data_IF_424848721742
#
_entry.id   IF_424848721742
#
_cell.length_a   1.000
_cell.length_b   1.000
_cell.length_c   1.000
_cell.angle_alpha   90.00
_cell.angle_beta   90.00
_cell.angle_gamma   90.00
#
_symmetry.space_group_name_H-M   'P 1'
#
loop_
_entity.id
_entity.type
_entity.pdbx_description
1 polymer ?
#
# COMPACT_ATOMS: atom_id res chain seq x y z
N UNK A 1 12.74 -8.56 4.20
CA UNK A 1 12.24 -6.76 4.12
C UNK A 1 11.95 -6.32 5.64
N UNK A 2 12.67 -5.43 5.92
CA UNK A 2 12.50 -4.33 6.92
C UNK A 2 11.22 -4.57 7.29
N UNK A 3 11.14 -4.25 9.17
CA UNK A 3 9.75 -4.22 9.91
C UNK A 3 9.22 -3.11 9.36
N UNK A 4 7.68 -2.74 9.29
CA UNK A 4 7.03 -1.78 9.42
C UNK A 4 6.49 -1.14 10.50
N UNK A 5 7.02 0.23 10.65
CA UNK A 5 6.83 1.34 11.74
C UNK A 5 5.54 2.47 11.38
N UNK A 6 4.74 2.59 12.04
CA UNK A 6 3.73 4.04 11.35
C UNK A 6 3.30 4.76 12.97
N UNK A 7 2.83 5.49 12.30
CA UNK A 7 1.92 6.83 13.44
C UNK A 7 0.99 5.81 14.10
N UNK A 8 0.64 5.74 15.31
CA UNK A 8 0.04 5.15 15.87
C UNK A 8 -1.62 6.25 15.86
N UNK A 9 -1.27 7.58 16.60
CA UNK A 9 -2.66 8.22 15.79
C UNK A 9 -2.73 8.14 14.31
N UNK A 10 -2.29 7.82 13.18
CA UNK A 10 -2.65 7.99 12.16
C UNK A 10 -3.03 6.58 11.65
N UNK A 11 -2.87 5.25 12.38
CA UNK A 11 -3.87 4.39 12.77
C UNK A 11 -5.23 4.44 12.86
N UNK A 12 -5.00 5.09 14.17
CA UNK A 12 -6.64 5.15 14.84
C UNK A 12 -7.24 5.96 14.16
N UNK A 13 -6.62 6.97 13.01
CA UNK A 13 -7.56 7.59 12.13
C UNK A 13 -7.82 6.84 10.82
N UNK A 14 -7.09 6.38 10.21
CA UNK A 14 -7.49 5.04 9.15
C UNK A 14 -8.77 4.63 9.64
N UNK A 15 -8.34 3.55 10.44
CA UNK A 15 -9.54 2.67 10.87
C UNK A 15 -10.72 3.58 11.46
N UNK A 16 -10.93 4.65 11.76
CA UNK A 16 -12.15 5.20 12.36
C UNK A 16 -12.91 5.92 10.74
N UNK A 17 -12.13 6.29 9.81
CA UNK A 17 -12.79 6.49 8.68
C UNK A 17 -12.66 5.51 7.46
N UNK A 18 -11.57 5.07 7.68
CA UNK A 18 -11.73 3.74 6.29
C UNK A 18 -11.97 2.35 6.44
N UNK A 19 -12.13 2.28 7.58
CA UNK A 19 -12.28 0.67 8.30
C UNK A 19 -11.15 -0.31 8.10
N UNK A 20 -9.56 0.96 7.69
CA UNK A 20 -8.50 -0.38 7.58
C UNK A 20 -7.32 0.19 8.42
N UNK A 21 -6.36 -0.74 8.80
CA UNK A 21 -5.55 -0.75 9.63
C UNK A 21 -4.19 -0.80 9.24
N UNK A 22 -3.29 0.19 9.34
CA UNK A 22 -1.62 -0.62 9.03
C UNK A 22 -1.38 -2.09 9.75
N UNK A 23 -1.58 -2.42 10.41
CA UNK A 23 -1.92 -4.11 10.52
C UNK A 23 -2.67 -4.82 9.89
N UNK A 24 -3.56 -4.75 9.65
CA UNK A 24 -4.23 -4.84 8.31
C UNK A 24 -3.60 -5.45 7.00
N UNK A 25 -2.74 -4.02 6.72
CA UNK A 25 -2.03 -4.20 5.48
C UNK A 25 -0.31 -5.11 5.53
N UNK A 26 0.43 -5.23 6.79
CA UNK A 26 1.28 -5.97 7.12
C UNK A 26 1.10 -7.57 6.91
N UNK A 27 -0.36 -7.28 7.62
CA UNK A 27 -0.94 -9.38 7.58
C UNK A 27 -1.25 -9.31 5.95
N UNK A 28 -1.39 -8.12 5.20
CA UNK A 28 -1.63 -8.71 4.23
C UNK A 28 -0.28 -9.29 3.09
N UNK A 29 0.52 -8.32 3.43
CA UNK A 29 1.53 -8.54 2.95
C UNK A 29 2.47 -9.98 3.32
N UNK A 30 2.34 -10.02 5.04
CA UNK A 30 2.67 -11.93 4.97
C UNK A 30 2.30 -12.89 4.44
N UNK A 31 1.01 -12.43 3.88
CA UNK A 31 0.09 -13.50 3.50
C UNK A 31 0.12 -13.60 1.67
N UNK A 32 1.15 -12.57 0.79
CA UNK A 32 1.23 -12.50 -0.48
C UNK A 32 0.48 -11.49 -0.94
N UNK A 33 0.06 -10.77 -0.01
CA UNK A 33 -0.66 -9.25 -1.04
C UNK A 33 0.32 -8.30 -1.83
N UNK A 34 1.72 -8.49 -1.32
CA UNK A 34 2.24 -7.20 -1.69
C UNK A 34 2.29 -7.62 -3.82
N UNK A 35 1.79 -6.53 -4.33
CA UNK A 35 1.78 -6.70 -5.87
C UNK A 35 2.77 -6.07 -6.49
N UNK A 36 3.20 -4.59 -5.56
CA UNK A 36 4.18 -4.46 -6.39
C UNK A 36 4.73 -3.39 -5.44
N UNK A 37 6.08 -2.59 -5.79
CA UNK A 37 6.64 -1.23 -5.20
C UNK A 37 6.88 -0.47 -6.54
N UNK A 38 6.16 1.06 -5.89
CA UNK A 38 6.36 2.23 -7.11
C UNK A 38 7.51 3.11 -6.66
N UNK A 39 8.15 4.36 -7.67
CA UNK A 39 8.54 4.75 -7.19
C UNK A 39 7.92 6.13 -6.77
N UNK A 40 8.33 6.99 -5.89
CA UNK A 40 7.26 8.25 -5.69
C UNK A 40 7.78 9.29 -7.26
N UNK A 41 6.39 9.54 -7.34
CA UNK A 41 6.65 10.39 -8.85
C UNK A 41 7.58 11.83 -8.57
N UNK A 42 7.94 12.23 -7.64
CA UNK A 42 8.77 13.38 -7.41
C UNK A 42 9.76 12.55 -6.79
N UNK A 43 11.01 11.47 -7.50
CA UNK A 43 12.25 11.03 -7.25
C UNK A 43 13.32 12.15 -7.00
N UNK A 44 13.01 13.35 -7.27
CA UNK A 44 14.46 13.95 -7.12
C UNK A 44 14.55 15.07 -5.80
N UNK A 45 13.09 15.23 -5.19
CA UNK A 45 12.33 15.64 -3.78
C UNK A 45 12.45 14.77 -2.73
N UNK A 46 11.96 13.15 -3.48
CA UNK A 46 11.68 12.49 -2.23
C UNK A 46 12.72 11.13 -2.57
N UNK A 47 13.83 10.97 -2.56
CA UNK A 47 14.49 9.72 -3.37
C UNK A 47 14.40 8.61 -2.25
N UNK A 48 13.84 8.97 -1.08
CA UNK A 48 13.79 7.64 0.00
C UNK A 48 12.32 7.11 -0.38
N UNK A 49 10.99 7.74 -0.79
CA UNK A 49 9.88 7.78 -0.57
C UNK A 49 9.79 6.84 -1.84
N UNK A 50 8.21 5.76 -1.14
CA UNK A 50 8.33 5.05 -2.47
C UNK A 50 7.15 4.64 -1.99
N UNK A 51 5.80 3.86 -2.75
CA UNK A 51 4.67 3.32 -2.59
C UNK A 51 4.58 1.92 -2.67
N UNK A 52 4.21 1.27 -1.71
CA UNK A 52 3.31 -0.25 -1.38
C UNK A 52 2.05 -0.28 -2.35
N UNK A 53 2.25 -1.24 -3.15
CA UNK A 53 0.59 -1.49 -3.83
C UNK A 53 0.38 -2.98 -3.40
N UNK A 54 -0.70 -2.76 -2.28
CA UNK A 54 -1.05 -4.20 -1.37
C UNK A 54 -2.84 -4.48 -2.05
N UNK A 55 -2.76 -5.53 -2.11
CA UNK A 55 -4.49 -5.94 -2.16
C UNK A 55 -4.60 -6.59 -0.93
N UNK A 56 -5.77 -6.08 -0.28
CA UNK A 56 -6.27 -6.91 0.95
C UNK A 56 -7.66 -6.67 0.29
N UNK A 57 -8.66 -8.27 0.99
CA UNK A 57 -9.90 -8.58 0.53
C UNK A 57 -10.17 -8.07 -0.77
N UNK A 58 -9.30 -8.51 -1.56
CA UNK A 58 -9.88 -8.27 -3.04
C UNK A 58 -9.83 -7.05 -3.52
N UNK A 59 -9.23 -6.18 -3.13
CA UNK A 59 -9.38 -4.13 -3.38
C UNK A 59 -7.77 -3.93 -3.18
N UNK A 60 -7.26 -3.40 -3.64
CA UNK A 60 -5.80 -2.45 -3.64
C UNK A 60 -5.66 -1.25 -3.43
N UNK A 61 -4.99 -0.97 -2.36
CA UNK A 61 -4.29 0.17 -1.43
C UNK A 61 -2.96 0.43 -1.99
N UNK A 62 -2.85 2.03 -2.27
CA UNK A 62 -1.48 2.30 -2.46
C UNK A 62 -1.20 2.91 -0.86
N UNK A 63 0.67 2.62 -0.21
CA UNK A 63 0.99 2.41 0.81
C UNK A 63 2.10 3.00 0.63
N UNK A 64 1.97 4.33 0.39
CA UNK A 64 3.04 5.50 0.68
C UNK A 64 4.28 5.13 1.83
N UNK A 65 5.61 5.07 1.31
CA UNK A 65 6.56 4.71 3.25
C UNK A 65 7.54 5.54 2.33
N UNK A 66 8.85 5.80 3.51
CA UNK A 66 9.70 6.70 3.64
C UNK A 66 10.81 5.13 4.02
N UNK A 67 11.64 4.78 3.35
CA UNK A 67 12.49 3.73 3.90
C UNK A 67 13.79 4.64 4.70
N UNK A 68 13.58 4.04 5.98
CA UNK A 68 14.53 4.47 6.61
C UNK A 68 15.65 3.31 7.16
N UNK A 69 16.82 3.46 8.04
CA UNK A 69 18.30 2.95 8.01
C UNK A 69 17.80 1.09 8.76
N UNK A 70 16.89 1.26 9.58
CA UNK A 70 16.14 -0.17 10.58
C UNK A 70 14.87 -0.53 9.82
N UNK A 71 14.08 0.22 9.26
CA UNK A 71 12.40 0.09 9.22
C UNK A 71 11.79 0.77 8.03
N UNK A 72 10.80 0.36 7.80
CA UNK A 72 10.20 1.13 6.54
C UNK A 72 9.02 1.96 7.30
N UNK A 73 8.72 3.06 7.28
CA UNK A 73 7.55 4.26 7.70
C UNK A 73 7.00 4.37 6.66
N UNK A 74 5.55 3.40 7.47
CA UNK A 74 4.47 3.56 6.35
C UNK A 74 3.50 5.21 7.28
N UNK A 75 2.93 5.78 5.82
CA UNK A 75 2.59 7.25 5.83
C UNK A 75 1.34 7.18 6.09
N UNK A 76 0.59 6.59 5.01
CA UNK A 76 -1.03 6.40 5.14
C UNK A 76 -1.24 5.23 4.21
N UNK A 77 -2.64 5.26 4.08
CA UNK A 77 -3.55 3.66 2.99
C UNK A 77 -4.43 4.45 2.44
N UNK A 78 -4.39 4.20 1.17
CA UNK A 78 -4.85 5.01 0.09
C UNK A 78 -5.71 4.07 -0.94
N UNK A 79 -6.91 3.97 -0.45
CA UNK A 79 -7.77 3.03 -1.35
C UNK A 79 -7.85 3.87 -3.04
N UNK A 80 -7.50 2.35 -4.05
CA UNK A 80 -6.87 2.50 -5.23
C UNK A 80 -8.16 1.85 -6.17
N UNK A 81 -9.11 2.82 -6.84
CA UNK A 81 -9.77 2.12 -7.73
C UNK A 81 -9.26 1.69 -9.04
N UNK A 82 -8.26 2.54 -9.83
CA UNK A 82 -7.54 2.35 -10.48
C UNK A 82 -6.71 1.19 -10.45
N UNK A 83 -6.09 1.27 -9.24
CA UNK A 83 -5.14 -0.05 -9.19
C UNK A 83 -5.55 -1.38 -8.89
N UNK A 84 -6.90 -1.53 -8.30
CA UNK A 84 -7.65 -2.52 -8.65
C UNK A 84 -7.71 -3.17 -9.69
N UNK A 85 -8.32 -2.48 -10.58
CA UNK A 85 -8.61 -2.51 -12.06
C UNK A 85 -7.37 -3.11 -12.71
N UNK A 86 -6.05 -2.47 -12.46
CA UNK A 86 -4.96 -2.97 -13.30
C UNK A 86 -4.05 -4.03 -13.01
N UNK A 87 -4.22 -4.27 -11.52
CA UNK A 87 -3.49 -5.46 -10.66
C UNK A 87 -4.11 -6.60 -10.50
N UNK A 88 -5.62 -6.21 -10.43
CA UNK A 88 -6.82 -7.24 -9.94
C UNK A 88 -7.55 -7.96 -11.21
N UNK A 89 -8.21 -6.96 -11.63
CA UNK A 89 -9.11 -7.06 -12.65
C UNK A 89 -8.61 -7.23 -14.29
N UNK A 90 -7.48 -7.11 -14.46
CA UNK A 90 -7.08 -7.02 -16.02
C UNK A 90 -7.46 -8.43 -16.70
N UNK A 91 -7.17 -9.39 -15.88
CA UNK A 91 -7.44 -10.39 -16.34
C UNK A 91 -9.19 -10.78 -17.20
N UNK A 92 -10.35 -10.14 -16.30
CA UNK A 92 -11.61 -10.12 -16.53
C UNK A 92 -11.83 -9.01 -17.88
N UNK A 93 -10.97 -7.67 -17.68
CA UNK A 93 -10.55 -6.95 -19.05
C UNK A 93 -10.64 -7.83 -20.52
N UNK A 94 -9.25 -8.20 -20.02
CA UNK A 94 -8.94 -8.80 -21.40
C UNK A 94 -9.85 -10.22 -21.43
N UNK A 95 -10.25 -11.06 -21.15
CA UNK A 95 -11.14 -11.89 -21.16
C UNK A 95 -12.33 -11.48 -22.06
N UNK A 96 -13.02 -9.92 -22.04
CA UNK A 96 -14.44 -9.80 -22.27
C UNK A 96 -14.32 -8.94 -23.81
N UNK A 97 -13.21 -8.77 -24.10
CA UNK A 97 -12.47 -8.72 -25.49
C UNK A 97 -12.40 -9.83 -26.43
#
# INVERSE_FOLDING_TARGET
MKPFHWSSEKNESLSADRGISFETVTVAIGAGGLLDILAHPNQRQYPRQRILVVAVDGYVYLVPFVEEDDYLFLKTIIPSRKATREYLRRGEADAED
#
